data_IF_073080005038
#
_entry.id   IF_073080005038
#
_cell.length_a   1.000
_cell.length_b   1.000
_cell.length_c   1.000
_cell.angle_alpha   90.00
_cell.angle_beta   90.00
_cell.angle_gamma   90.00
#
_symmetry.space_group_name_H-M   'P 1'
#
loop_
_entity.id
_entity.type
_entity.pdbx_description
1 polymer ?
#
# COMPACT_ATOMS: atom_id res chain seq x y z
N UNK A 1 55.54 20.45 -29.30
CA UNK A 1 56.61 19.70 -30.15
C UNK A 1 56.23 18.31 -30.15
N UNK A 2 56.47 17.80 -31.03
CA UNK A 2 56.11 16.30 -31.48
C UNK A 2 54.55 15.80 -31.65
N UNK A 3 54.19 15.87 -32.73
CA UNK A 3 53.07 14.90 -33.26
C UNK A 3 53.29 13.73 -33.64
N UNK A 4 52.28 12.64 -33.84
CA UNK A 4 52.50 11.33 -34.47
C UNK A 4 51.01 10.82 -34.67
N UNK A 5 51.07 10.97 -35.95
CA UNK A 5 49.80 10.44 -36.32
C UNK A 5 49.79 8.64 -37.04
N UNK A 6 48.47 8.58 -36.75
CA UNK A 6 48.40 7.08 -37.39
C UNK A 6 46.88 6.97 -38.32
N UNK A 7 46.91 6.45 -39.48
CA UNK A 7 45.87 6.77 -40.32
C UNK A 7 46.12 5.35 -41.30
N UNK A 8 45.27 4.74 -41.88
CA UNK A 8 44.99 3.88 -42.50
C UNK A 8 43.62 2.81 -41.98
N UNK A 9 42.31 2.62 -42.67
CA UNK A 9 42.01 2.38 -44.27
C UNK A 9 40.77 2.02 -44.03
N UNK A 10 39.87 2.47 -45.58
CA UNK A 10 38.68 1.75 -45.73
C UNK A 10 38.30 0.94 -46.91
N UNK A 11 37.55 0.14 -46.90
CA UNK A 11 36.54 -0.10 -47.93
C UNK A 11 36.41 -1.90 -47.93
N UNK A 12 35.98 -2.47 -48.43
CA UNK A 12 34.70 -2.78 -48.28
C UNK A 12 33.50 -4.23 -48.94
N UNK A 13 32.37 -4.14 -49.31
CA UNK A 13 31.69 -5.02 -50.02
C UNK A 13 31.77 -6.54 -49.57
N UNK A 14 30.16 -6.97 -49.09
CA UNK A 14 29.44 -7.74 -50.49
C UNK A 14 28.36 -8.38 -49.63
N UNK A 15 27.04 -8.18 -50.65
CA UNK A 15 25.74 -8.26 -50.55
C UNK A 15 25.63 -10.04 -50.84
N UNK A 16 24.71 -10.50 -50.78
CA UNK A 16 23.94 -11.81 -51.14
C UNK A 16 23.47 -12.80 -50.10
N UNK A 17 22.39 -13.50 -50.29
CA UNK A 17 21.39 -13.32 -50.85
C UNK A 17 19.90 -14.34 -49.84
N UNK A 18 18.70 -14.13 -49.86
CA UNK A 18 17.77 -14.98 -49.25
C UNK A 18 17.55 -16.10 -50.37
N UNK A 19 16.75 -16.78 -49.79
CA UNK A 19 15.65 -18.17 -51.08
C UNK A 19 14.56 -17.57 -50.26
N UNK A 20 12.88 -17.37 -50.96
CA UNK A 20 12.33 -17.15 -50.64
C UNK A 20 11.51 -18.45 -50.91
N UNK A 21 10.13 -19.40 -50.19
CA UNK A 21 9.33 -19.60 -50.86
C UNK A 21 9.41 -21.29 -51.02
N UNK A 22 8.06 -21.97 -50.72
CA UNK A 22 7.18 -22.93 -50.91
C UNK A 22 6.60 -23.83 -49.53
N UNK A 23 5.59 -24.25 -49.58
CA UNK A 23 4.22 -24.27 -50.22
C UNK A 23 3.15 -25.42 -49.42
N UNK A 24 1.81 -25.05 -49.46
CA UNK A 24 1.21 -25.71 -48.88
C UNK A 24 1.02 -27.06 -48.60
N UNK A 25 0.36 -27.12 -46.96
CA UNK A 25 -0.06 -29.00 -46.84
C UNK A 25 -1.17 -28.75 -45.91
N UNK A 26 -2.68 -28.91 -46.65
CA UNK A 26 -3.60 -29.31 -46.03
C UNK A 26 -4.36 -30.68 -46.36
N UNK A 27 -4.26 -30.87 -44.92
CA UNK A 27 -5.07 -32.19 -44.39
C UNK A 27 -5.42 -31.77 -42.96
N UNK A 28 -6.55 -32.62 -42.10
CA UNK A 28 -7.91 -33.15 -42.73
C UNK A 28 -8.02 -33.18 -41.44
N UNK A 29 -10.17 -33.03 -41.48
CA UNK A 29 -10.62 -32.25 -40.27
C UNK A 29 -10.72 -34.39 -39.67
N UNK A 30 -10.81 -34.76 -38.43
CA UNK A 30 -11.15 -35.86 -38.23
C UNK A 30 -11.98 -35.68 -36.78
N UNK A 31 -12.79 -36.12 -36.94
CA UNK A 31 -14.13 -36.13 -35.50
C UNK A 31 -13.94 -37.42 -34.87
N UNK A 32 -13.94 -36.70 -33.48
CA UNK A 32 -15.38 -37.31 -32.30
C UNK A 32 -14.62 -38.24 -31.43
N UNK A 33 -14.88 -38.61 -30.08
CA UNK A 33 -16.29 -38.72 -29.84
C UNK A 33 -15.90 -38.24 -28.24
N UNK A 34 -17.49 -37.47 -27.93
CA UNK A 34 -18.00 -36.88 -26.65
C UNK A 34 -17.66 -38.91 -25.53
N UNK A 35 -17.47 -38.20 -24.23
CA UNK A 35 -17.60 -39.13 -23.20
C UNK A 35 -19.10 -39.23 -22.70
N UNK A 36 -19.71 -40.49 -22.05
CA UNK A 36 -20.97 -40.66 -21.77
C UNK A 36 -21.11 -40.30 -20.60
N UNK A 37 -22.51 -39.53 -20.11
CA UNK A 37 -23.32 -39.57 -19.14
C UNK A 37 -22.90 -40.81 -18.05
N UNK A 38 -22.80 -40.64 -16.87
CA UNK A 38 -22.54 -41.29 -16.27
C UNK A 38 -23.54 -41.16 -14.51
N UNK A 39 -24.97 -42.34 -14.76
CA UNK A 39 -25.87 -42.26 -13.46
C UNK A 39 -25.37 -42.28 -12.48
N UNK A 40 -25.25 -41.87 -11.04
CA UNK A 40 -25.20 -42.06 -9.93
C UNK A 40 -26.01 -43.80 -9.10
N UNK A 41 -25.35 -44.41 -8.28
CA UNK A 41 -26.52 -45.28 -7.35
C UNK A 41 -26.70 -44.56 -6.58
N UNK A 42 -28.46 -45.32 -6.32
CA UNK A 42 -29.10 -45.19 -5.09
C UNK A 42 -28.43 -46.19 -4.02
N UNK A 43 -28.18 -45.75 -3.18
CA UNK A 43 -29.07 -46.63 -1.48
C UNK A 43 -29.53 -46.42 -0.73
N UNK A 44 -30.94 -46.28 -0.21
CA UNK A 44 -31.34 -46.28 0.90
C UNK A 44 -31.15 -47.52 1.91
N UNK A 45 -31.46 -47.21 2.73
CA UNK A 45 -31.57 -48.08 4.08
C UNK A 45 -29.98 -47.76 5.38
N UNK A 46 -31.03 -47.54 6.72
CA UNK A 46 -31.35 -47.36 7.53
C UNK A 46 -30.45 -47.48 8.92
N UNK A 47 -31.37 -47.03 10.03
CA UNK A 47 -30.94 -47.65 11.70
C UNK A 47 -29.79 -46.65 12.07
N UNK A 48 -30.51 -45.80 12.81
CA UNK A 48 -30.06 -45.11 14.25
C UNK A 48 -28.68 -45.96 14.85
N UNK A 49 -27.79 -45.13 15.62
CA UNK A 49 -27.65 -44.95 16.91
C UNK A 49 -27.16 -43.95 17.74
N UNK A 50 -27.81 -43.38 18.71
CA UNK A 50 -27.46 -42.36 19.59
C UNK A 50 -26.10 -43.13 21.02
N UNK A 51 -25.20 -42.48 20.90
CA UNK A 51 -24.41 -42.42 21.87
C UNK A 51 -23.69 -40.96 21.71
N UNK A 52 -23.78 -40.67 22.72
CA UNK A 52 -23.17 -39.41 24.11
C UNK A 52 -21.78 -40.00 24.01
N UNK A 53 -20.81 -39.31 23.17
CA UNK A 53 -19.58 -39.34 24.01
C UNK A 53 -18.31 -37.73 23.99
N UNK A 54 -18.07 -37.43 25.08
CA UNK A 54 -17.26 -36.19 25.48
C UNK A 54 -15.82 -36.58 24.62
N UNK A 55 -15.72 -35.54 23.90
CA UNK A 55 -14.12 -35.55 23.15
C UNK A 55 -12.82 -35.44 24.07
N UNK A 56 -12.71 -36.57 24.39
CA UNK A 56 -11.07 -37.05 24.90
C UNK A 56 -9.81 -35.92 24.17
N UNK A 57 -9.25 -35.53 25.10
CA UNK A 57 -8.37 -34.58 24.83
C UNK A 57 -6.98 -35.27 24.14
N UNK A 58 -7.14 -35.66 23.10
CA UNK A 58 -5.65 -36.92 22.46
C UNK A 58 -5.04 -35.76 21.26
N UNK A 59 -3.91 -35.53 21.81
CA UNK A 59 -2.75 -34.54 21.10
C UNK A 59 -2.67 -34.47 19.76
N UNK A 60 -3.28 -33.59 19.11
CA UNK A 60 -3.48 -33.58 17.32
C UNK A 60 -1.51 -33.49 16.97
N UNK A 61 -1.30 -34.13 16.74
CA UNK A 61 -0.29 -35.02 15.90
C UNK A 61 -0.25 -33.80 14.73
N UNK A 62 0.66 -32.39 14.61
CA UNK A 62 0.61 -31.94 13.73
C UNK A 62 1.21 -32.41 12.40
N UNK A 63 0.19 -32.69 11.32
CA UNK A 63 0.29 -33.25 10.43
C UNK A 63 1.54 -32.29 9.35
N UNK A 64 2.82 -31.85 9.47
CA UNK A 64 3.76 -31.33 8.81
C UNK A 64 3.87 -31.40 7.72
N UNK A 65 2.63 -31.34 6.68
CA UNK A 65 2.74 -32.00 4.66
C UNK A 65 2.14 -30.45 4.72
N UNK A 66 3.04 -29.98 3.60
CA UNK A 66 3.56 -28.71 2.59
C UNK A 66 1.49 -28.55 2.37
N UNK A 67 1.25 -27.30 2.46
CA UNK A 67 0.26 -27.02 1.64
C UNK A 67 0.05 -26.88 0.34
N UNK A 68 -0.78 -27.88 -0.39
CA UNK A 68 -1.20 -27.70 -1.64
C UNK A 68 -1.69 -25.98 -2.39
N UNK A 69 -1.30 -26.21 -3.47
CA UNK A 69 -1.06 -24.93 -4.30
C UNK A 69 -2.60 -24.56 -4.48
N UNK A 70 -3.89 -25.30 -4.20
CA UNK A 70 -5.31 -24.86 -4.10
C UNK A 70 -5.32 -24.35 -2.66
N UNK A 71 -5.00 -24.92 -1.83
CA UNK A 71 -4.86 -24.70 -0.44
C UNK A 71 -4.15 -22.78 -0.21
N UNK A 72 -2.96 -22.86 -0.31
CA UNK A 72 -2.89 -21.45 -0.48
C UNK A 72 -2.93 -20.49 -1.06
N UNK A 73 -3.57 -21.05 -2.27
CA UNK A 73 -4.73 -19.99 -3.53
C UNK A 73 -6.15 -19.72 -2.71
N UNK A 74 -6.79 -20.73 -2.27
CA UNK A 74 -7.50 -20.50 -1.01
C UNK A 74 -7.45 -19.72 0.64
N UNK A 75 -6.52 -20.20 0.96
CA UNK A 75 -5.67 -19.04 2.28
C UNK A 75 -5.41 -17.42 1.73
N UNK A 76 -5.35 -17.38 0.22
CA UNK A 76 -4.78 -15.88 0.26
C UNK A 76 -6.31 -15.03 -0.45
N UNK A 77 -7.65 -15.92 -0.48
CA UNK A 77 -8.79 -15.59 -0.58
C UNK A 77 -9.56 -15.14 0.93
N UNK A 78 -9.03 -16.33 1.13
CA UNK A 78 -9.41 -16.10 2.97
C UNK A 78 -9.40 -15.00 3.57
N UNK A 79 -8.01 -14.51 3.66
CA UNK A 79 -7.50 -13.36 4.37
C UNK A 79 -7.96 -12.03 3.32
N UNK A 80 -8.43 -12.16 2.79
CA UNK A 80 -8.70 -11.14 1.75
C UNK A 80 -10.38 -10.53 2.36
N UNK A 81 -10.79 -11.80 2.12
CA UNK A 81 -12.30 -11.42 2.99
C UNK A 81 -12.21 -11.28 4.42
N UNK A 82 -11.28 -11.57 5.09
CA UNK A 82 -11.11 -11.72 6.64
C UNK A 82 -10.90 -9.79 7.36
N UNK A 83 -10.22 -9.67 6.40
CA UNK A 83 -9.41 -8.89 6.87
C UNK A 83 -9.53 -7.32 6.11
N UNK A 84 -10.20 -7.37 4.72
CA UNK A 84 -10.82 -6.57 4.12
C UNK A 84 -11.95 -5.91 3.84
N UNK A 85 -13.03 -6.68 4.04
CA UNK A 85 -14.79 -7.00 3.45
C UNK A 85 -15.55 -8.04 5.11
N UNK A 86 -15.26 -7.81 5.87
CA UNK A 86 -15.69 -8.31 6.75
C UNK A 86 -17.56 -9.18 6.50
N UNK A 87 -17.08 -10.08 5.20
CA UNK A 87 -18.16 -10.56 4.79
C UNK A 87 -18.72 -11.99 5.04
N UNK A 88 -19.25 -12.26 6.36
CA UNK A 88 -19.12 -14.05 6.32
C UNK A 88 -20.19 -14.76 5.74
N UNK A 89 -20.99 -14.06 4.87
CA UNK A 89 -21.15 -14.87 3.64
C UNK A 89 -20.50 -15.79 2.50
N UNK A 90 -19.18 -15.07 2.69
CA UNK A 90 -18.41 -15.80 1.41
C UNK A 90 -17.41 -16.71 2.05
N UNK A 91 -17.38 -16.57 3.28
CA UNK A 91 -16.68 -17.27 4.01
C UNK A 91 -17.10 -18.60 4.16
N UNK A 92 -18.12 -18.49 3.97
CA UNK A 92 -18.76 -20.30 4.18
C UNK A 92 -18.45 -20.90 3.85
N UNK A 93 -18.07 -21.10 2.66
CA UNK A 93 -17.53 -22.53 1.40
C UNK A 93 -16.34 -22.72 1.93
N UNK A 94 -15.13 -21.36 1.93
CA UNK A 94 -14.15 -21.73 2.59
C UNK A 94 -13.44 -22.60 3.45
N UNK A 95 -14.32 -22.06 4.91
CA UNK A 95 -14.74 -22.61 5.83
C UNK A 95 -14.52 -24.29 6.17
N UNK A 96 -15.16 -24.69 4.65
CA UNK A 96 -15.38 -26.46 4.97
C UNK A 96 -13.80 -27.33 4.76
N UNK A 97 -13.21 -26.52 4.24
CA UNK A 97 -12.05 -26.97 3.89
C UNK A 97 -11.10 -27.09 5.52
N UNK A 98 -10.76 -28.12 6.06
CA UNK A 98 -9.76 -28.77 7.35
C UNK A 98 -9.17 -27.69 8.17
N UNK A 99 -7.77 -27.85 6.73
CA UNK A 99 -6.73 -27.00 6.74
C UNK A 99 -6.63 -25.31 7.07
N UNK A 100 -7.93 -25.06 6.64
CA UNK A 100 -8.01 -23.34 6.63
C UNK A 100 -9.17 -23.43 7.99
N UNK A 101 -10.08 -24.19 8.29
CA UNK A 101 -10.74 -24.02 9.98
C UNK A 101 -9.63 -24.28 11.03
N UNK A 102 -8.53 -24.14 10.86
CA UNK A 102 -7.67 -23.92 11.97
C UNK A 102 -7.15 -22.79 12.02
N UNK A 103 -6.31 -22.31 10.39
CA UNK A 103 -5.55 -21.00 9.87
C UNK A 103 -6.77 -19.78 10.38
N UNK A 104 -8.35 -19.79 10.25
CA UNK A 104 -9.05 -18.91 10.80
C UNK A 104 -9.97 -18.56 12.07
N UNK A 105 -9.77 -20.20 12.56
CA UNK A 105 -9.80 -19.80 13.98
C UNK A 105 -8.87 -19.79 14.72
N UNK A 106 -7.20 -20.22 14.41
CA UNK A 106 -6.15 -18.99 15.11
C UNK A 106 -6.60 -17.38 14.86
N UNK A 107 -6.70 -16.96 13.87
CA UNK A 107 -7.05 -15.59 13.03
C UNK A 107 -8.45 -14.65 13.83
N UNK A 108 -9.42 -15.34 13.94
CA UNK A 108 -10.91 -15.25 14.29
C UNK A 108 -10.60 -14.97 16.00
N UNK A 109 -9.53 -15.95 16.66
CA UNK A 109 -9.09 -15.58 17.96
C UNK A 109 -7.92 -14.60 18.33
N UNK A 110 -7.43 -14.40 17.31
CA UNK A 110 -6.07 -13.45 17.68
C UNK A 110 -7.23 -11.94 17.82
N UNK A 111 -8.22 -11.87 16.44
CA UNK A 111 -8.78 -10.42 16.17
C UNK A 111 -9.45 -10.51 17.35
N UNK A 112 -10.33 -11.20 17.99
CA UNK A 112 -11.31 -11.05 19.09
C UNK A 112 -10.35 -11.15 20.84
N UNK A 113 -9.12 -11.63 20.65
CA UNK A 113 -8.59 -10.92 21.92
C UNK A 113 -8.22 -9.45 21.30
N UNK A 114 -7.61 -9.35 20.22
CA UNK A 114 -7.27 -7.64 19.78
C UNK A 114 -8.37 -6.78 20.60
N UNK A 115 -9.62 -7.37 20.30
CA UNK A 115 -10.90 -6.50 20.19
C UNK A 115 -11.37 -6.54 21.66
N UNK A 116 -11.01 -7.35 22.30
CA UNK A 116 -11.18 -7.48 23.99
C UNK A 116 -10.13 -6.27 24.60
N UNK A 117 -9.63 -6.59 24.30
CA UNK A 117 -7.55 -5.47 24.76
C UNK A 117 -8.28 -4.38 24.69
N UNK A 118 -8.51 -4.17 23.35
CA UNK A 118 -9.38 -3.03 23.01
C UNK A 118 -10.43 -1.98 23.82
N UNK A 119 -11.78 -2.76 24.15
CA UNK A 119 -12.64 -2.70 24.75
C UNK A 119 -12.02 -2.37 26.12
N UNK A 120 -11.52 -3.00 26.82
CA UNK A 120 -10.81 -3.14 27.95
C UNK A 120 -10.42 -1.86 28.56
N UNK A 121 -9.24 -1.62 27.54
CA UNK A 121 -8.27 -0.67 27.35
C UNK A 121 -9.42 0.88 27.62
N UNK A 122 -10.73 0.89 26.53
CA UNK A 122 -11.60 1.92 26.31
C UNK A 122 -12.13 1.66 27.77
N UNK A 123 -12.54 0.67 28.73
CA UNK A 123 -13.35 0.59 29.52
C UNK A 123 -12.86 1.35 30.87
N UNK A 124 -10.87 1.18 30.81
CA UNK A 124 -10.10 1.11 31.72
C UNK A 124 -10.18 2.99 32.14
N UNK A 125 -9.79 3.38 30.72
CA UNK A 125 -10.04 4.90 30.60
C UNK A 125 -11.46 5.37 30.79
N UNK A 126 -12.39 5.15 30.61
CA UNK A 126 -13.82 5.59 31.03
C UNK A 126 -13.98 5.76 32.53
N UNK A 127 -13.91 4.22 33.25
CA UNK A 127 -13.67 4.31 34.54
C UNK A 127 -12.65 5.41 34.86
N UNK A 128 -10.98 5.60 35.01
CA UNK A 128 -10.44 7.04 35.39
C UNK A 128 -11.11 8.16 34.89
N UNK A 129 -11.67 8.40 33.57
CA UNK A 129 -12.07 9.84 33.57
C UNK A 129 -13.73 10.12 34.48
N UNK A 130 -14.33 8.55 35.20
CA UNK A 130 -15.36 8.60 35.96
C UNK A 130 -14.32 9.31 37.66
N UNK A 131 -13.71 8.41 37.93
CA UNK A 131 -13.13 8.31 38.91
C UNK A 131 -12.71 9.90 39.02
N UNK A 132 -11.72 10.38 38.33
CA UNK A 132 -11.42 12.23 38.10
C UNK A 132 -12.54 13.22 38.00
N UNK A 133 -13.83 12.51 37.69
CA UNK A 133 -14.91 13.62 37.90
C UNK A 133 -15.31 13.59 39.50
N UNK A 134 -15.27 12.42 39.82
CA UNK A 134 -16.08 11.73 41.37
C UNK A 134 -14.97 12.85 42.35
N UNK A 135 -13.78 12.58 42.11
CA UNK A 135 -12.42 13.26 43.30
C UNK A 135 -12.90 14.91 42.86
N UNK A 136 -12.73 15.09 41.38
CA UNK A 136 -13.23 16.43 40.76
C UNK A 136 -14.45 17.15 42.03
N UNK A 137 -15.80 16.41 41.92
CA UNK A 137 -17.00 16.81 42.43
C UNK A 137 -16.96 16.98 43.88
N UNK A 138 -16.00 15.58 44.61
CA UNK A 138 -15.53 15.67 46.32
C UNK A 138 -14.82 17.36 46.53
N UNK A 139 -13.75 17.15 46.04
CA UNK A 139 -12.80 18.31 46.21
C UNK A 139 -13.64 20.08 46.05
N UNK A 140 -14.67 20.11 45.22
CA UNK A 140 -15.34 20.88 45.42
C UNK A 140 -16.54 21.15 46.01
N UNK A 141 -16.98 20.26 46.24
CA UNK A 141 -17.53 19.86 47.63
C UNK A 141 -17.20 20.43 48.89
N UNK A 142 -16.06 19.79 49.45
CA UNK A 142 -14.89 20.21 50.58
C UNK A 142 -14.63 21.24 50.58
N UNK A 143 -14.12 22.24 49.26
CA UNK A 143 -14.06 23.62 49.26
C UNK A 143 -15.19 24.72 49.59
N UNK A 144 -16.47 24.18 49.34
CA UNK A 144 -17.39 24.84 49.48
C UNK A 144 -18.13 25.13 50.68
N UNK A 145 -17.63 23.65 51.64
CA UNK A 145 -17.84 23.24 53.24
C UNK A 145 -17.09 24.26 53.50
N UNK A 146 -15.57 24.39 53.53
CA UNK A 146 -14.54 25.24 53.79
C UNK A 146 -15.04 26.57 53.71
N UNK A 147 -15.44 27.17 53.00
CA UNK A 147 -15.86 28.35 52.25
C UNK A 147 -17.13 29.06 53.54
N UNK A 148 -18.37 27.95 53.61
CA UNK A 148 -19.07 28.20 54.63
C UNK A 148 -18.88 27.92 56.08
N UNK A 149 -17.88 26.90 56.37
CA UNK A 149 -17.32 27.33 57.20
C UNK A 149 -16.64 28.58 57.82
N UNK A 150 -15.89 29.24 56.98
CA UNK A 150 -14.73 30.02 56.87
C UNK A 150 -16.06 31.77 57.58
N UNK A 151 -16.92 31.63 56.64
CA UNK A 151 -17.45 32.72 56.68
C UNK A 151 -18.22 32.63 58.14
N UNK A 152 -18.45 31.93 58.67
CA UNK A 152 -19.40 32.16 60.14
C UNK A 152 -18.64 32.41 61.57
N UNK A 153 -16.67 32.22 61.43
CA UNK A 153 -15.47 32.65 61.97
C UNK A 153 -15.07 33.89 62.01
N UNK A 154 -15.50 34.74 60.70
CA UNK A 154 -15.62 36.24 60.01
C UNK A 154 -16.14 37.19 61.08
N UNK A 155 -16.98 36.87 62.06
CA UNK A 155 -17.58 37.19 62.88
C UNK A 155 -17.05 38.41 63.96
N UNK A 156 -15.67 37.61 64.56
CA UNK A 156 -15.21 38.09 65.35
C UNK A 156 -13.75 38.34 65.21
N UNK A 157 -12.91 39.15 65.61
CA UNK A 157 -11.31 40.44 65.25
C UNK A 157 -10.87 39.22 65.76
N UNK A 158 -9.67 38.82 64.79
CA UNK A 158 -8.26 38.56 65.78
C UNK A 158 -7.23 38.30 64.49
N UNK A 159 -6.43 39.30 65.12
CA UNK A 159 -5.02 39.51 64.03
C UNK A 159 -4.48 38.07 64.13
N UNK A 160 -4.32 37.95 62.99
CA UNK A 160 -3.00 37.21 62.25
C UNK A 160 -2.33 35.97 63.07
N UNK A 161 -1.96 35.40 61.82
CA UNK A 161 -0.56 34.47 62.24
C UNK A 161 -0.74 32.86 62.09
N UNK A 162 -1.75 32.48 60.80
CA UNK A 162 -2.33 31.01 61.05
C UNK A 162 -1.92 30.19 59.75
N UNK A 163 -1.93 31.22 58.16
CA UNK A 163 -1.84 30.79 57.26
C UNK A 163 -0.55 30.37 56.33
N UNK A 164 0.31 30.18 56.57
CA UNK A 164 1.23 29.85 55.95
C UNK A 164 2.01 28.34 56.01
N UNK A 165 1.38 28.02 56.86
CA UNK A 165 1.35 26.30 57.47
C UNK A 165 0.88 25.57 56.32
N UNK A 166 -0.43 25.62 56.05
CA UNK A 166 -1.29 25.55 55.02
C UNK A 166 -1.07 24.75 53.60
N UNK A 167 -0.37 26.05 53.11
CA UNK A 167 0.13 25.85 51.94
C UNK A 167 1.13 25.45 51.36
N UNK A 168 1.85 25.17 52.16
CA UNK A 168 2.94 24.62 52.54
C UNK A 168 2.94 23.34 52.21
N UNK A 169 1.65 22.97 53.17
CA UNK A 169 1.29 20.76 53.17
C UNK A 169 0.43 21.04 51.72
N UNK A 170 -0.61 21.91 51.41
CA UNK A 170 -1.27 21.69 49.96
C UNK A 170 0.14 21.62 48.56
N UNK A 171 1.18 22.75 48.87
CA UNK A 171 2.18 22.38 47.56
C UNK A 171 2.85 21.14 47.60
N UNK A 172 3.06 20.43 48.97
CA UNK A 172 3.55 19.29 49.22
C UNK A 172 2.97 18.04 48.59
N UNK A 173 1.25 17.89 49.00
CA UNK A 173 0.40 17.10 48.15
C UNK A 173 -0.03 16.98 46.44
N UNK A 174 0.30 18.09 46.53
CA UNK A 174 0.18 18.96 44.66
C UNK A 174 1.63 17.37 44.01
N UNK A 175 2.44 18.39 44.75
CA UNK A 175 4.00 17.70 44.49
C UNK A 175 4.02 16.15 44.60
N UNK A 176 3.94 15.75 45.68
CA UNK A 176 3.55 14.15 45.77
C UNK A 176 2.78 13.30 44.36
N UNK A 177 1.90 14.29 44.58
CA UNK A 177 0.87 13.29 43.21
C UNK A 177 0.98 13.61 42.00
N UNK A 178 2.00 14.28 41.57
CA UNK A 178 2.56 15.22 40.41
C UNK A 178 3.72 13.62 40.18
N UNK A 179 4.41 13.42 41.20
CA UNK A 179 5.76 12.24 41.16
C UNK A 179 5.04 11.01 41.02
N UNK A 180 3.83 11.01 41.70
CA UNK A 180 3.29 9.34 41.40
C UNK A 180 2.98 9.24 39.86
N UNK A 181 1.95 10.28 39.21
CA UNK A 181 1.13 10.16 38.03
C UNK A 181 2.98 10.19 37.29
N UNK A 182 3.83 10.94 37.28
CA UNK A 182 5.29 11.07 36.50
C UNK A 182 5.89 9.42 36.48
N UNK A 183 5.89 8.63 37.98
CA UNK A 183 6.51 7.97 38.03
C UNK A 183 5.14 6.43 37.47
N UNK A 184 4.03 6.26 37.52
CA UNK A 184 3.02 5.88 36.67
C UNK A 184 3.18 5.73 34.91
N UNK A 185 3.23 6.84 34.42
CA UNK A 185 3.59 6.91 33.09
C UNK A 185 4.78 6.37 32.73
N UNK A 186 5.72 6.64 33.25
CA UNK A 186 7.23 5.96 33.16
C UNK A 186 6.91 4.55 33.07
N UNK A 187 6.23 3.95 34.05
CA UNK A 187 6.23 2.14 34.44
C UNK A 187 5.49 2.10 33.60
N UNK A 188 4.50 2.58 32.69
CA UNK A 188 3.40 2.02 31.45
C UNK A 188 3.89 2.40 30.25
N UNK A 189 4.89 3.19 30.27
CA UNK A 189 6.00 3.23 28.95
C UNK A 189 6.80 1.97 29.13
N UNK A 190 7.58 1.69 29.75
CA UNK A 190 8.56 0.35 30.24
C UNK A 190 7.73 -0.70 29.94
N UNK A 191 6.83 -1.37 30.56
CA UNK A 191 5.60 -2.15 30.54
C UNK A 191 5.38 -2.40 28.94
N UNK A 192 5.06 -1.49 28.44
CA UNK A 192 4.74 -1.48 26.88
C UNK A 192 5.58 -1.66 26.05
N UNK A 193 7.05 -1.14 26.45
CA UNK A 193 8.13 -1.01 25.66
C UNK A 193 8.78 -2.91 26.07
N UNK A 194 8.18 -3.48 26.94
CA UNK A 194 8.79 -4.95 27.30
C UNK A 194 7.67 -5.79 26.65
N UNK A 195 6.61 -5.49 26.03
CA UNK A 195 5.18 -5.97 25.56
C UNK A 195 5.99 -6.17 24.31
N UNK A 196 6.24 -4.72 23.61
CA UNK A 196 6.56 -4.68 21.89
C UNK A 196 7.92 -5.46 21.76
N UNK A 197 8.91 -5.65 22.66
CA UNK A 197 9.71 -6.41 22.66
C UNK A 197 9.66 -8.29 22.49
N UNK A 198 8.30 -8.23 23.84
CA UNK A 198 8.25 -9.93 23.39
C UNK A 198 7.14 -10.38 22.49
N UNK A 199 6.78 -9.27 21.60
CA UNK A 199 5.78 -9.29 20.35
C UNK A 199 7.15 -9.45 19.18
N UNK A 200 8.01 -8.43 19.45
CA UNK A 200 8.76 -8.75 18.43
C UNK A 200 9.43 -10.42 18.52
N UNK A 201 10.23 -10.57 19.46
CA UNK A 201 10.81 -11.79 19.78
C UNK A 201 10.17 -13.14 19.22
N UNK A 202 8.64 -12.81 19.63
CA UNK A 202 7.62 -14.14 19.04
C UNK A 202 7.73 -14.33 17.62
N UNK A 203 7.78 -13.06 17.04
CA UNK A 203 7.51 -12.95 15.36
C UNK A 203 8.81 -13.35 14.86
N UNK A 204 10.06 -12.66 15.25
CA UNK A 204 11.19 -13.46 15.30
C UNK A 204 11.83 -15.07 14.69
N UNK A 205 10.87 -15.31 16.43
CA UNK A 205 10.51 -17.04 16.02
C UNK A 205 9.91 -17.39 15.22
N UNK A 206 8.49 -16.95 15.21
CA UNK A 206 7.57 -17.41 13.41
C UNK A 206 8.44 -17.16 12.19
N UNK A 207 8.58 -16.27 12.17
CA UNK A 207 9.53 -16.30 10.85
C UNK A 207 10.96 -17.17 10.74
N UNK A 208 11.86 -16.95 11.61
CA UNK A 208 12.59 -18.12 11.58
C UNK A 208 12.08 -19.72 11.15
N UNK A 209 11.12 -19.83 11.33
CA UNK A 209 10.22 -20.99 10.90
C UNK A 209 10.04 -21.45 9.42
N UNK A 210 9.61 -20.12 8.76
CA UNK A 210 9.49 -20.14 7.58
C UNK A 210 10.73 -19.56 6.47
N UNK A 211 11.02 -20.72 5.98
CA UNK A 211 12.45 -20.60 5.34
C UNK A 211 12.16 -20.50 3.67
N UNK A 212 12.38 -19.88 2.76
CA UNK A 212 11.67 -19.73 1.25
C UNK A 212 10.49 -18.73 0.92
N UNK A 213 10.56 -17.76 2.01
CA UNK A 213 9.99 -16.92 1.49
C UNK A 213 10.29 -15.92 0.18
N UNK A 214 9.38 -16.04 -0.88
CA UNK A 214 9.18 -15.47 -2.06
C UNK A 214 8.34 -14.51 -2.27
N UNK A 215 7.78 -14.14 -1.31
CA UNK A 215 6.63 -12.50 -1.51
C UNK A 215 6.25 -12.38 -0.27
N UNK A 216 6.86 -10.69 -0.36
CA UNK A 216 6.03 -10.22 1.74
C UNK A 216 5.61 -9.26 0.99
N UNK A 217 4.22 -9.08 1.66
CA UNK A 217 3.52 -7.82 1.47
C UNK A 217 3.26 -7.22 3.07
N UNK A 218 3.82 -6.06 3.61
CA UNK A 218 3.86 -5.41 4.55
C UNK A 218 2.80 -4.42 4.52
N UNK A 219 1.99 -4.21 5.50
CA UNK A 219 1.27 -2.37 5.49
C UNK A 219 1.51 -2.10 6.04
N UNK A 220 2.37 -2.07 7.51
CA UNK A 220 2.53 -1.31 8.86
C UNK A 220 3.72 -1.61 9.80
N UNK A 221 4.71 -2.10 9.04
CA UNK A 221 5.68 -2.57 10.35
C UNK A 221 7.32 -2.97 9.38
N UNK A 222 7.73 -1.58 9.74
CA UNK A 222 8.86 -1.86 9.03
C UNK A 222 10.09 -2.56 9.97
N UNK A 223 10.21 -2.80 11.18
CA UNK A 223 11.04 -3.48 12.26
C UNK A 223 10.84 -4.74 11.50
N UNK A 224 9.68 -5.60 11.61
CA UNK A 224 9.29 -6.86 11.24
C UNK A 224 9.94 -7.23 9.86
N UNK A 225 9.57 -5.97 8.67
CA UNK A 225 10.06 -6.53 7.47
C UNK A 225 11.39 -6.44 7.93
N UNK A 226 12.34 -5.69 8.34
CA UNK A 226 13.88 -6.14 8.97
C UNK A 226 14.44 -6.81 9.23
N UNK A 227 13.47 -7.54 10.20
CA UNK A 227 14.02 -8.96 10.71
C UNK A 227 14.08 -9.91 9.69
N UNK A 228 12.94 -10.30 8.98
CA UNK A 228 12.45 -11.18 8.28
C UNK A 228 13.58 -11.07 6.85
N UNK A 229 13.65 -9.70 6.87
CA UNK A 229 14.71 -9.59 5.37
C UNK A 229 16.47 -9.42 5.65
N UNK A 230 16.61 -9.52 6.71
CA UNK A 230 17.95 -10.27 7.74
C UNK A 230 18.56 -11.52 7.66
N UNK A 231 17.35 -12.41 7.59
CA UNK A 231 18.12 -13.80 7.37
C UNK A 231 18.53 -13.98 6.64
N UNK A 232 19.60 -14.47 6.52
CA UNK A 232 20.42 -15.16 5.35
C UNK A 232 19.84 -16.28 4.59
N UNK A 233 18.38 -16.83 4.82
CA UNK A 233 18.11 -17.84 4.25
C UNK A 233 17.07 -17.41 3.32
N UNK A 234 16.48 -16.03 3.35
CA UNK A 234 15.27 -15.62 2.60
C UNK A 234 15.83 -14.77 1.73
N UNK A 235 15.10 -15.23 0.68
CA UNK A 235 15.20 -14.72 -0.79
C UNK A 235 13.90 -13.93 -1.30
N UNK A 236 13.54 -12.75 -1.08
CA UNK A 236 12.60 -12.13 -1.92
C UNK A 236 12.43 -11.92 -3.25
N UNK A 237 11.57 -12.41 -3.84
CA UNK A 237 10.97 -12.41 -5.40
C UNK A 237 10.20 -11.24 -6.23
N UNK A 238 9.23 -11.13 -4.76
CA UNK A 238 8.27 -9.77 -4.66
C UNK A 238 7.91 -9.03 -3.19
N UNK A 239 8.30 -7.80 -3.11
CA UNK A 239 7.86 -7.12 -2.27
C UNK A 239 7.15 -5.75 -2.34
N UNK A 240 6.10 -5.86 -1.33
CA UNK A 240 4.80 -5.22 -1.36
C UNK A 240 5.05 -4.53 -0.10
N UNK A 241 5.37 -3.60 -0.11
CA UNK A 241 5.78 -2.28 1.40
C UNK A 241 4.77 -1.03 1.83
N UNK A 242 4.07 -0.82 2.25
CA UNK A 242 3.11 0.21 2.31
C UNK A 242 4.19 1.27 3.20
N UNK A 243 5.15 1.71 3.31
CA UNK A 243 5.79 2.18 4.00
C UNK A 243 7.42 3.11 3.20
N UNK A 244 8.15 3.41 4.42
CA UNK A 244 9.59 4.13 3.39
C UNK A 244 10.07 3.41 3.28
N UNK A 245 11.05 3.08 2.62
CA UNK A 245 11.86 1.90 1.75
C UNK A 245 13.32 2.11 1.78
N UNK A 246 13.61 3.41 1.75
CA UNK A 246 14.83 3.60 2.15
C UNK A 246 16.25 3.00 2.48
N UNK A 247 16.57 3.05 3.63
CA UNK A 247 17.78 2.27 4.41
C UNK A 247 17.16 1.21 4.32
N UNK A 248 16.12 0.26 4.35
CA UNK A 248 15.08 -0.84 4.73
C UNK A 248 15.90 -1.32 3.32
N UNK A 249 15.99 -1.34 2.06
CA UNK A 249 16.56 -2.11 0.49
C UNK A 249 17.79 -1.88 0.94
N UNK A 250 18.67 -0.92 1.64
CA UNK A 250 20.22 -0.91 1.59
C UNK A 250 20.71 -1.38 2.62
N UNK A 251 20.08 -2.38 3.75
CA UNK A 251 20.52 -2.71 4.66
C UNK A 251 20.15 -4.22 4.57
N UNK A 252 19.39 -4.21 3.70
CA UNK A 252 18.88 -5.92 3.59
C UNK A 252 18.77 -6.42 1.70
N UNK A 253 20.10 -5.51 1.40
CA UNK A 253 20.26 -6.08 0.03
C UNK A 253 20.75 -7.58 -0.72
N UNK A 254 21.21 -8.11 0.05
CA UNK A 254 21.42 -9.54 -0.10
C UNK A 254 20.03 -10.61 0.07
N UNK A 255 19.06 -10.45 0.84
CA UNK A 255 17.76 -10.80 0.64
C UNK A 255 17.10 -10.46 -0.85
N UNK A 256 17.71 -9.43 -1.52
CA UNK A 256 16.71 -8.59 -2.46
C UNK A 256 17.66 -9.02 -3.80
N UNK A 257 18.52 -9.56 -3.98
CA UNK A 257 19.30 -10.43 -5.13
C UNK A 257 18.18 -10.76 -6.43
N UNK A 258 17.79 -11.47 -5.33
CA UNK A 258 16.39 -12.43 -7.15
C UNK A 258 15.25 -11.27 -6.73
N UNK A 259 15.35 -9.80 -6.31
CA UNK A 259 13.77 -9.12 -6.41
C UNK A 259 13.74 -8.84 -7.72
N UNK A 260 12.31 -9.10 -8.37
CA UNK A 260 11.76 -9.16 -9.38
C UNK A 260 10.76 -7.51 -9.20
N UNK A 261 9.93 -7.60 -8.43
CA UNK A 261 8.94 -6.82 -8.57
C UNK A 261 8.78 -6.34 -6.81
N UNK A 262 8.98 -4.54 -6.70
CA UNK A 262 9.04 -3.75 -6.34
C UNK A 262 8.16 -2.90 -5.82
N UNK A 263 7.30 -2.88 -5.09
CA UNK A 263 5.84 -2.12 -4.75
C UNK A 263 6.07 -1.52 -3.63
N UNK A 264 6.44 -0.30 -3.56
CA UNK A 264 6.43 0.61 -2.50
C UNK A 264 5.23 2.24 -2.30
N UNK A 265 4.85 1.62 -0.91
CA UNK A 265 4.39 3.39 -0.86
C UNK A 265 4.71 4.83 -0.81
N UNK A 266 6.07 5.06 -0.60
CA UNK A 266 7.09 5.74 -0.03
C UNK A 266 8.02 5.35 -0.23
N UNK A 267 9.13 6.44 -0.82
CA UNK A 267 10.78 6.39 -1.12
C UNK A 267 11.26 7.10 -0.15
N UNK A 268 12.29 7.32 0.73
CA UNK A 268 12.61 8.03 1.36
C UNK A 268 13.78 9.19 0.24
N UNK A 269 13.50 10.77 0.42
CA UNK A 269 14.38 11.68 -0.95
C UNK A 269 15.50 11.08 -0.79
N UNK A 270 16.49 10.73 0.31
CA UNK A 270 17.73 10.64 0.17
C UNK A 270 18.44 9.14 0.24
N UNK A 271 17.15 7.74 -0.11
CA UNK A 271 17.69 6.35 -0.64
C UNK A 271 18.24 6.02 -1.80
N UNK A 272 19.24 5.79 -1.66
CA UNK A 272 20.00 5.03 -3.00
C UNK A 272 19.29 3.68 -2.68
N UNK A 273 18.69 3.03 -4.37
CA UNK A 273 18.88 1.57 -4.56
C UNK A 273 19.67 1.09 -4.36
N UNK A 274 19.84 -0.16 -3.89
CA UNK A 274 20.51 -1.18 -4.08
C UNK A 274 20.81 -1.58 -5.50
N UNK A 275 21.61 -1.91 -5.93
CA UNK A 275 22.03 -2.62 -7.62
C UNK A 275 21.15 -3.91 -7.51
N UNK A 276 20.01 -3.78 -7.86
CA UNK A 276 18.81 -4.92 -7.48
C UNK A 276 18.48 -5.46 -9.03
N UNK A 277 19.66 -6.18 -9.95
CA UNK A 277 20.10 -7.09 -11.25
C UNK A 277 18.47 -7.45 -11.63
N UNK A 278 17.79 -8.14 -10.91
CA UNK A 278 16.52 -8.32 -11.41
C UNK A 278 15.17 -7.68 -11.33
N UNK A 279 15.70 -7.17 -11.33
CA UNK A 279 14.40 -6.09 -10.62
C UNK A 279 13.81 -5.45 -11.86
N UNK A 280 12.82 -6.06 -12.05
CA UNK A 280 12.00 -5.47 -13.56
C UNK A 280 10.39 -4.92 -13.77
N UNK A 281 9.96 -4.57 -12.38
CA UNK A 281 8.68 -3.86 -11.92
C UNK A 281 9.20 -3.09 -10.75
N UNK A 282 8.73 -1.88 -11.00
CA UNK A 282 9.10 -0.89 -9.48
C UNK A 282 7.39 -0.12 -9.91
N UNK A 283 6.93 0.15 -8.65
CA UNK A 283 5.42 0.66 -8.43
C UNK A 283 5.93 1.71 -7.42
N UNK A 284 6.32 3.01 -7.64
CA UNK A 284 6.14 4.03 -6.02
C UNK A 284 4.50 4.59 -6.00
N UNK A 285 4.19 4.56 -5.40
CA UNK A 285 2.84 4.90 -4.76
C UNK A 285 2.41 6.42 -4.64
N UNK A 286 3.63 6.84 -3.46
CA UNK A 286 3.75 8.09 -2.82
C UNK A 286 4.39 9.16 -3.77
N UNK A 287 4.70 10.32 -3.18
CA UNK A 287 5.36 11.49 -3.84
C UNK A 287 7.16 10.89 -3.57
N UNK A 288 7.50 11.65 -4.55
CA UNK A 288 9.07 11.84 -4.37
C UNK A 288 8.80 12.63 -5.86
N UNK A 289 10.13 13.33 -5.17
CA UNK A 289 10.39 14.85 -6.46
C UNK A 289 10.81 14.51 -7.54
N UNK A 290 10.78 14.55 -8.84
CA UNK A 290 11.38 13.76 -9.90
C UNK A 290 12.94 13.93 -10.10
N UNK A 291 13.84 14.87 -9.60
CA UNK A 291 15.04 14.73 -9.28
C UNK A 291 15.69 13.70 -8.90
N UNK A 292 15.45 13.25 -7.42
CA UNK A 292 15.62 12.30 -6.65
C UNK A 292 15.21 10.89 -7.16
N UNK A 293 13.51 10.75 -7.48
CA UNK A 293 13.01 9.79 -8.35
C UNK A 293 14.55 9.09 -9.36
N UNK A 294 14.77 10.14 -10.33
CA UNK A 294 15.81 9.85 -11.48
C UNK A 294 17.15 9.39 -10.74
N UNK A 295 17.75 9.68 -9.58
CA UNK A 295 18.74 9.31 -8.89
C UNK A 295 18.27 8.07 -8.37
N UNK A 296 17.38 7.83 -7.41
CA UNK A 296 17.07 6.81 -6.61
C UNK A 296 17.34 5.58 -7.88
N UNK A 297 16.16 5.53 -9.19
CA UNK A 297 16.39 4.37 -10.19
C UNK A 297 17.03 4.56 -10.78
N UNK A 298 18.12 5.54 -11.21
CA UNK A 298 19.69 5.21 -11.74
C UNK A 298 19.97 4.03 -12.00
N UNK A 299 20.32 3.46 -10.88
CA UNK A 299 21.29 1.52 -10.98
C UNK A 299 19.93 0.87 -11.68
N UNK A 300 18.67 0.99 -11.32
CA UNK A 300 18.23 -0.49 -12.18
C UNK A 300 17.40 0.31 -13.46
N UNK A 301 17.37 1.84 -13.61
CA UNK A 301 16.18 1.94 -15.01
C UNK A 301 16.86 1.46 -16.63
N UNK A 302 17.47 0.94 -16.65
CA UNK A 302 17.78 -0.04 -18.13
C UNK A 302 17.36 -1.36 -18.22
N UNK A 303 16.30 -1.66 -16.64
CA UNK A 303 15.72 -3.38 -16.86
C UNK A 303 15.09 -2.97 -16.47
N UNK A 304 14.12 -1.82 -16.16
CA UNK A 304 12.66 -1.58 -15.73
C UNK A 304 11.86 -1.77 -17.05
N UNK A 305 10.78 -2.53 -16.97
CA UNK A 305 9.68 -3.26 -18.04
C UNK A 305 8.43 -2.34 -17.43
N UNK A 306 7.86 -2.64 -16.11
CA UNK A 306 6.70 -2.21 -15.93
C UNK A 306 7.28 -1.24 -14.77
N UNK A 307 7.25 0.39 -15.19
CA UNK A 307 6.95 1.52 -14.40
C UNK A 307 5.63 2.19 -13.73
N UNK A 308 5.69 2.24 -12.97
CA UNK A 308 4.77 2.93 -11.71
C UNK A 308 4.85 4.20 -10.65
N UNK A 309 4.97 5.72 -11.19
CA UNK A 309 5.07 6.89 -10.69
C UNK A 309 4.51 7.43 -10.18
N UNK A 310 4.12 8.02 -9.09
CA UNK A 310 3.32 9.05 -8.77
C UNK A 310 3.78 10.44 -9.19
N UNK A 311 2.51 11.05 -10.44
CA UNK A 311 2.19 12.80 -10.21
C UNK A 311 2.18 13.14 -9.78
N UNK A 312 2.54 14.47 -9.23
CA UNK A 312 1.91 15.65 -8.63
C UNK A 312 1.88 16.59 -9.09
N UNK A 313 1.11 17.67 -8.67
CA UNK A 313 0.95 18.55 -10.00
C UNK A 313 2.23 19.57 -9.31
N UNK A 314 3.19 19.77 -8.62
CA UNK A 314 4.32 20.03 -8.47
C UNK A 314 5.51 19.67 -9.29
N UNK A 315 5.49 17.88 -9.77
CA UNK A 315 6.77 17.50 -10.44
C UNK A 315 6.96 18.26 -11.49
N UNK A 316 7.94 18.49 -11.80
CA UNK A 316 9.06 19.35 -12.64
C UNK A 316 8.99 18.13 -13.78
N UNK A 317 8.78 18.58 -14.82
CA UNK A 317 8.89 17.47 -16.16
C UNK A 317 10.27 16.79 -16.24
N UNK A 318 10.28 15.62 -16.26
CA UNK A 318 11.62 15.04 -16.30
C UNK A 318 11.71 14.33 -17.29
N UNK A 319 13.25 13.81 -17.81
CA UNK A 319 13.72 12.79 -19.35
C UNK A 319 13.09 11.41 -19.01
N UNK A 320 12.30 11.01 -19.38
CA UNK A 320 12.01 9.52 -19.09
C UNK A 320 12.86 8.56 -20.37
N UNK A 321 13.34 9.06 -21.45
CA UNK A 321 13.56 8.65 -22.63
C UNK A 321 14.92 7.99 -22.25
N UNK A 322 15.13 7.94 -21.13
CA UNK A 322 16.31 7.24 -20.82
C UNK A 322 15.85 5.58 -20.08
N UNK A 323 14.71 5.24 -20.03
CA UNK A 323 13.82 4.20 -19.96
C UNK A 323 13.84 3.21 -20.79
N UNK A 324 14.65 2.71 -21.49
CA UNK A 324 14.74 2.33 -22.71
C UNK A 324 14.38 0.79 -23.11
N UNK A 325 13.70 0.39 -22.04
CA UNK A 325 13.06 -1.18 -21.60
C UNK A 325 11.65 -1.12 -21.16
N UNK A 326 11.03 -0.07 -20.53
CA UNK A 326 9.85 0.13 -20.05
C UNK A 326 8.39 -0.19 -21.29
N UNK A 327 8.24 -0.96 -20.84
CA UNK A 327 6.61 -1.46 -21.99
C UNK A 327 5.11 -0.88 -20.97
N UNK A 328 4.94 -0.81 -19.75
CA UNK A 328 4.01 -0.59 -19.26
C UNK A 328 3.84 0.46 -18.33
N UNK A 329 4.05 1.56 -18.64
CA UNK A 329 3.81 2.83 -17.63
C UNK A 329 2.69 3.03 -17.21
N UNK A 330 2.61 3.40 -16.13
CA UNK A 330 1.42 3.67 -14.81
C UNK A 330 1.84 4.75 -14.40
N UNK A 331 1.32 6.36 -14.60
CA UNK A 331 1.08 7.51 -14.23
C UNK A 331 0.10 7.77 -13.08
N UNK A 332 0.43 7.65 -11.75
CA UNK A 332 -0.63 7.98 -10.86
C UNK A 332 -1.20 9.28 -10.20
N UNK A 333 -2.31 10.14 -10.66
CA UNK A 333 -2.26 11.40 -10.17
C UNK A 333 -2.64 11.23 -8.70
N UNK A 334 -1.64 11.58 -8.21
CA UNK A 334 -1.84 12.19 -6.54
C UNK A 334 -2.77 13.74 -6.72
N UNK A 335 -4.21 13.82 -5.86
CA UNK A 335 -4.64 14.76 -5.24
C UNK A 335 -3.95 15.17 -4.06
N UNK A 336 -3.02 15.32 -4.17
CA UNK A 336 -2.72 16.10 -2.59
C UNK A 336 -3.63 17.29 -2.31
N UNK A 337 -4.07 17.44 -0.85
CA UNK A 337 -4.68 18.71 -0.83
C UNK A 337 -3.18 19.88 -0.95
N UNK A 338 -3.26 20.68 -1.55
CA UNK A 338 -2.54 21.69 -1.84
C UNK A 338 -1.96 22.51 -0.51
N UNK A 339 -0.46 21.96 0.01
CA UNK A 339 -0.19 22.91 1.10
C UNK A 339 -0.10 24.05 0.83
N UNK A 340 -1.11 25.03 1.30
CA UNK A 340 -0.65 26.74 1.08
C UNK A 340 0.88 27.03 1.01
N UNK A 341 1.55 26.87 0.19
CA UNK A 341 2.72 27.29 -0.11
C UNK A 341 3.01 27.89 -1.53
N UNK A 342 3.45 28.87 -1.14
CA UNK A 342 4.46 29.56 -2.13
C UNK A 342 4.35 29.65 -3.73
N UNK A 343 3.60 30.58 -3.94
CA UNK A 343 3.47 30.42 -5.56
C UNK A 343 4.53 30.13 -6.54
N UNK A 344 4.87 28.88 -7.53
CA UNK A 344 5.83 28.67 -7.96
C UNK A 344 6.17 29.63 -9.11
N UNK A 345 7.40 29.82 -8.91
CA UNK A 345 8.26 30.66 -9.66
C UNK A 345 8.52 30.12 -11.11
N UNK A 346 7.78 31.02 -12.33
CA UNK A 346 7.50 30.77 -13.28
C UNK A 346 8.52 30.33 -14.18
N UNK A 347 9.60 29.61 -13.95
CA UNK A 347 10.65 28.77 -14.58
C UNK A 347 9.76 28.35 -15.92
N UNK A 348 9.11 29.00 -16.99
CA UNK A 348 9.42 28.46 -18.56
C UNK A 348 10.51 28.26 -19.32
N UNK A 349 11.15 27.44 -18.87
CA UNK A 349 12.11 26.23 -19.58
C UNK A 349 11.60 25.40 -20.62
N UNK A 350 12.08 25.89 -21.44
CA UNK A 350 11.57 25.74 -23.30
C UNK A 350 11.69 23.72 -22.75
N UNK A 351 10.27 23.25 -22.83
CA UNK A 351 10.58 21.76 -22.32
C UNK A 351 10.33 20.95 -23.47
N UNK A 352 11.57 19.81 -24.00
CA UNK A 352 11.59 19.15 -25.06
C UNK A 352 11.52 17.99 -24.42
N UNK A 353 10.15 17.28 -24.34
CA UNK A 353 10.01 15.64 -23.79
C UNK A 353 10.71 14.63 -24.55
N UNK A 354 11.89 14.53 -23.91
CA UNK A 354 11.82 12.77 -24.96
C UNK A 354 10.98 11.80 -24.67
N UNK A 355 10.24 11.43 -24.94
CA UNK A 355 9.34 10.51 -25.04
C UNK A 355 10.13 9.26 -24.85
N UNK A 356 8.92 8.42 -23.81
CA UNK A 356 9.47 6.93 -24.40
C UNK A 356 9.20 6.04 -25.15
N UNK A 357 10.07 5.49 -25.86
CA UNK A 357 10.25 4.71 -27.25
C UNK A 357 9.29 3.67 -27.52
N UNK A 358 9.44 2.55 -26.42
CA UNK A 358 8.82 1.28 -25.99
C UNK A 358 7.88 1.28 -25.29
N UNK A 359 7.07 2.61 -24.96
CA UNK A 359 5.50 2.20 -24.33
C UNK A 359 4.64 1.30 -24.99
N UNK A 360 4.40 0.03 -24.90
CA UNK A 360 3.06 -0.13 -25.31
C UNK A 360 1.81 -0.21 -24.64
N UNK A 361 1.82 -0.11 -23.29
CA UNK A 361 0.72 0.33 -22.62
C UNK A 361 0.95 1.58 -21.42
N UNK A 362 -0.05 2.73 -21.62
CA UNK A 362 -0.06 3.24 -20.83
C UNK A 362 -1.16 3.65 -19.88
N UNK A 363 -1.00 3.27 -18.65
CA UNK A 363 -1.61 3.48 -17.48
C UNK A 363 -2.23 4.88 -17.02
N UNK A 364 -3.01 5.59 -16.80
CA UNK A 364 -3.60 6.71 -15.96
C UNK A 364 -4.46 6.23 -14.69
N UNK A 365 -3.86 6.17 -13.84
CA UNK A 365 -4.94 5.86 -12.51
C UNK A 365 -4.95 7.02 -11.68
N UNK A 366 -5.78 7.54 -11.04
CA UNK A 366 -5.46 8.33 -10.26
C UNK A 366 -7.36 9.01 -9.47
N UNK A 367 -7.25 9.59 -8.75
CA UNK A 367 -8.40 10.15 -7.83
C UNK A 367 -8.57 11.86 -8.61
N UNK A 368 -9.57 11.91 -9.31
CA UNK A 368 -10.12 13.49 -9.68
C UNK A 368 -11.14 13.80 -8.92
N UNK A 369 -10.61 14.35 -7.81
CA UNK A 369 -11.25 14.64 -7.06
C UNK A 369 -11.82 16.12 -7.63
N UNK A 370 -12.59 16.26 -8.61
CA UNK A 370 -13.83 17.47 -8.99
C UNK A 370 -13.57 18.32 -7.76
N UNK A 371 -12.96 19.47 -7.86
CA UNK A 371 -13.66 20.08 -6.89
C UNK A 371 -14.66 21.02 -7.91
N UNK A 372 -16.33 20.70 -7.40
CA UNK A 372 -17.45 21.45 -7.48
C UNK A 372 -16.96 22.85 -6.77
N UNK A 373 -16.70 23.81 -8.03
CA UNK A 373 -16.70 24.86 -7.42
C UNK A 373 -17.77 25.91 -6.69
N UNK A 374 -18.51 24.93 -6.82
CA UNK A 374 -19.57 25.71 -5.61
C UNK A 374 -20.76 24.27 -5.98
N UNK A 375 -21.10 24.03 -4.51
CA UNK A 375 -22.26 23.19 -4.17
C UNK A 375 -24.11 23.24 -4.90
N UNK A 376 -23.39 24.22 -5.53
CA UNK A 376 -25.36 24.82 -5.84
C UNK A 376 -25.63 24.71 -7.08
N UNK A 377 -24.65 24.25 -8.35
CA UNK A 377 -25.33 23.80 -9.41
C UNK A 377 -25.22 22.48 -10.22
N UNK A 378 -26.26 21.45 -9.84
CA UNK A 378 -26.27 20.35 -10.15
C UNK A 378 -26.33 20.28 -11.45
N UNK A 379 -25.67 21.01 -12.58
CA UNK A 379 -25.44 20.41 -14.13
C UNK A 379 -23.90 21.04 -14.32
N UNK A 380 -22.79 21.10 -13.99
CA UNK A 380 -21.54 21.58 -14.22
C UNK A 380 -20.26 20.30 -14.42
N UNK A 381 -20.03 20.92 -16.11
CA UNK A 381 -18.97 19.57 -16.56
C UNK A 381 -17.81 19.34 -15.56
N UNK A 382 -17.44 17.74 -15.89
CA UNK A 382 -16.39 17.55 -15.29
C UNK A 382 -15.19 18.12 -15.64
N UNK A 383 -14.30 18.86 -14.93
CA UNK A 383 -13.09 19.88 -15.32
C UNK A 383 -12.22 18.68 -14.98
N UNK A 384 -11.46 18.11 -15.86
CA UNK A 384 -10.27 17.43 -15.90
C UNK A 384 -9.06 18.89 -15.35
N UNK A 385 -8.16 18.40 -14.51
CA UNK A 385 -7.07 19.03 -14.11
C UNK A 385 -6.17 19.86 -15.65
N UNK A 386 -5.76 20.92 -15.74
CA UNK A 386 -5.68 21.52 -17.16
C UNK A 386 -4.60 21.07 -17.67
N UNK A 387 -3.43 20.36 -16.74
CA UNK A 387 -2.67 20.06 -16.91
C UNK A 387 -2.42 18.20 -17.53
N UNK A 388 -3.34 17.66 -17.10
CA UNK A 388 -4.05 16.03 -16.84
C UNK A 388 -4.61 16.43 -18.49
N UNK A 389 -5.66 16.91 -18.99
CA UNK A 389 -6.26 17.37 -20.26
C UNK A 389 -5.10 17.65 -21.24
N UNK A 390 -3.62 18.56 -21.09
CA UNK A 390 -2.87 18.78 -21.62
C UNK A 390 -2.13 17.70 -21.70
N UNK A 391 -1.87 16.60 -21.31
CA UNK A 391 -1.06 15.63 -21.35
C UNK A 391 -1.82 14.64 -21.95
N UNK A 392 -3.25 14.50 -22.14
CA UNK A 392 -4.23 13.37 -22.59
C UNK A 392 -3.80 14.33 -24.36
N UNK A 393 -4.17 15.47 -24.75
CA UNK A 393 -4.73 16.22 -25.95
C UNK A 393 -3.30 16.56 -26.03
N UNK A 394 -1.79 16.25 -25.92
CA UNK A 394 -0.44 15.85 -26.41
C UNK A 394 0.13 14.99 -26.80
N UNK A 395 -0.54 13.68 -26.78
CA UNK A 395 0.13 12.12 -27.11
C UNK A 395 -0.35 12.04 -28.42
N UNK A 396 -1.79 12.39 -28.69
CA UNK A 396 -1.69 11.81 -30.33
C UNK A 396 -0.92 12.80 -31.34
N UNK A 397 -0.31 14.27 -30.66
CA UNK A 397 0.61 15.10 -31.55
C UNK A 397 1.59 14.85 -31.62
N UNK A 398 2.17 13.74 -32.20
CA UNK A 398 3.63 13.60 -33.04
C UNK A 398 4.94 13.63 -32.03
N UNK A 399 5.16 14.69 -30.77
CA UNK A 399 6.37 14.73 -30.41
C UNK A 399 6.23 13.74 -29.07
N UNK A 400 5.07 13.59 -28.79
CA UNK A 400 4.91 13.37 -27.22
C UNK A 400 4.15 11.53 -27.39
N UNK A 401 4.05 11.01 -28.50
CA UNK A 401 3.28 9.93 -28.85
C UNK A 401 4.84 8.63 -28.84
N UNK A 402 4.75 7.41 -27.82
CA UNK A 402 5.54 6.48 -28.08
C UNK A 402 5.09 5.57 -29.41
N UNK A 403 6.26 5.72 -30.57
CA UNK A 403 5.60 4.69 -31.74
C UNK A 403 4.84 3.61 -31.36
N UNK A 404 5.00 2.83 -30.23
CA UNK A 404 4.44 1.57 -29.80
C UNK A 404 3.28 1.94 -29.31
N UNK A 405 2.88 3.16 -28.65
CA UNK A 405 1.37 2.89 -27.96
C UNK A 405 0.63 2.33 -28.31
N UNK A 406 0.03 1.48 -28.19
CA UNK A 406 -1.33 0.24 -28.71
C UNK A 406 -2.26 0.70 -27.31
N UNK A 407 -2.37 0.52 -26.34
CA UNK A 407 -3.46 0.74 -25.11
C UNK A 407 -3.25 1.91 -24.41
N UNK A 408 -4.00 2.86 -24.36
CA UNK A 408 -4.81 3.76 -23.06
C UNK A 408 -5.53 3.25 -22.13
N UNK A 409 -4.89 2.74 -20.88
CA UNK A 409 -5.90 2.13 -20.35
C UNK A 409 -6.16 3.09 -18.56
N UNK A 410 -7.40 3.72 -18.63
CA UNK A 410 -8.12 4.82 -17.68
C UNK A 410 -8.03 4.10 -16.67
N UNK A 411 -8.15 4.38 -15.51
CA UNK A 411 -8.35 3.70 -13.88
C UNK A 411 -9.14 4.36 -13.19
N UNK A 412 -10.31 3.89 -12.45
CA UNK A 412 -10.61 4.81 -11.15
C UNK A 412 -11.96 5.70 -11.25
N UNK A 413 -11.46 6.55 -11.10
CA UNK A 413 -12.25 7.86 -11.61
C UNK A 413 -12.27 8.64 -12.42
N UNK A 414 -10.45 9.03 -12.90
CA UNK A 414 -10.16 9.49 -14.34
C UNK A 414 -10.88 8.83 -15.40
N UNK A 415 -11.13 7.49 -15.72
CA UNK A 415 -11.50 5.92 -15.97
C UNK A 415 -12.80 6.29 -16.61
N UNK A 416 -13.91 7.17 -15.60
CA UNK A 416 -15.35 7.42 -15.74
C UNK A 416 -15.52 8.38 -15.82
N UNK A 417 -15.05 9.13 -15.53
CA UNK A 417 -14.95 10.91 -16.06
C UNK A 417 -14.67 10.96 -17.37
N UNK A 418 -13.27 10.54 -18.28
CA UNK A 418 -12.98 10.39 -19.02
C UNK A 418 -13.97 10.01 -20.04
N UNK A 419 -14.32 8.35 -19.99
CA UNK A 419 -15.51 7.49 -20.95
C UNK A 419 -16.85 8.73 -21.01
N UNK A 420 -17.40 9.33 -19.66
CA UNK A 420 -18.18 10.15 -19.81
C UNK A 420 -18.15 11.34 -20.64
N UNK A 421 -16.87 11.96 -20.70
CA UNK A 421 -16.35 13.08 -21.42
C UNK A 421 -16.50 12.30 -23.50
N UNK A 422 -16.11 11.31 -23.61
CA UNK A 422 -15.76 10.80 -24.75
C UNK A 422 -17.01 10.35 -25.55
N UNK A 423 -18.31 10.17 -24.29
CA UNK A 423 -19.50 9.65 -24.77
C UNK A 423 -20.37 10.70 -25.28
N UNK A 424 -20.44 12.09 -24.55
CA UNK A 424 -20.98 13.11 -24.92
C UNK A 424 -21.26 13.49 -26.30
N UNK A 425 -21.86 13.61 -26.71
CA UNK A 425 -22.32 13.90 -28.51
C UNK A 425 -21.58 15.48 -29.01
N UNK A 426 -21.38 16.65 -27.87
CA UNK A 426 -21.36 17.75 -28.47
C UNK A 426 -20.30 18.16 -27.78
N UNK A 427 -18.82 17.98 -27.23
CA UNK A 427 -17.67 18.49 -26.64
C UNK A 427 -16.41 18.17 -27.26
N UNK A 428 -15.37 19.14 -27.07
CA UNK A 428 -13.86 19.15 -27.59
C UNK A 428 -13.32 17.74 -27.17
N UNK A 429 -13.96 16.75 -26.07
CA UNK A 429 -13.61 15.12 -26.30
C UNK A 429 -13.71 14.25 -26.85
N UNK A 430 -15.28 14.33 -28.12
CA UNK A 430 -15.12 13.69 -28.71
C UNK A 430 -13.83 13.88 -30.26
N UNK A 431 -13.38 14.60 -30.38
CA UNK A 431 -12.32 14.54 -31.44
C UNK A 431 -11.23 14.16 -30.47
N UNK A 432 -11.15 13.90 -29.51
CA UNK A 432 -9.74 13.55 -28.46
C UNK A 432 -10.00 12.16 -29.13
N UNK A 433 -11.26 11.53 -28.62
CA UNK A 433 -11.60 10.31 -28.67
C UNK A 433 -11.27 9.42 -30.32
N UNK A 434 -11.74 10.71 -31.69
CA UNK A 434 -11.37 10.20 -32.71
C UNK A 434 -10.19 10.60 -33.25
N UNK A 435 -9.16 11.47 -32.49
CA UNK A 435 -7.69 11.30 -32.69
C UNK A 435 -7.34 10.38 -32.05
N UNK A 436 -7.73 9.55 -30.99
CA UNK A 436 -6.78 8.66 -30.36
C UNK A 436 -6.84 7.32 -30.87
N UNK A 437 -8.79 7.10 -31.64
CA UNK A 437 -9.04 5.78 -32.79
C UNK A 437 -8.32 5.94 -34.06
N UNK A 438 -7.99 7.20 -34.24
CA UNK A 438 -7.45 7.48 -35.62
C UNK A 438 -6.05 7.00 -35.90
N UNK A 439 -5.23 7.67 -34.30
CA UNK A 439 -3.97 6.81 -33.70
C UNK A 439 -3.91 5.76 -33.70
N UNK A 440 -4.96 4.38 -33.68
CA UNK A 440 -4.67 2.95 -33.53
C UNK A 440 -4.43 2.94 -31.75
N UNK A 441 -4.97 3.80 -31.12
CA UNK A 441 -4.91 3.59 -29.66
C UNK A 441 -6.32 3.31 -29.00
N UNK A 442 -5.69 2.09 -28.74
CA UNK A 442 -7.24 1.42 -27.83
C UNK A 442 -7.27 2.18 -26.69
N UNK A 443 -8.96 2.47 -26.12
CA UNK A 443 -8.95 3.32 -25.06
C UNK A 443 -9.63 2.11 -23.88
N UNK A 444 -9.15 1.79 -22.85
CA UNK A 444 -9.85 0.71 -22.11
C UNK A 444 -10.31 1.61 -21.02
N UNK A 445 -11.08 0.95 -19.61
CA UNK A 445 -11.24 1.39 -18.51
C UNK A 445 -11.19 0.27 -17.54
N UNK A 446 -9.86 0.27 -16.68
CA UNK A 446 -9.36 -0.95 -15.74
C UNK A 446 -10.34 -0.07 -14.12
N UNK A 447 -11.04 -1.27 -14.06
CA UNK A 447 -11.90 -1.12 -12.79
C UNK A 447 -11.16 -0.88 -11.69
#
# INVERSE_FOLDING_TARGET
MAAQQRKARAAPADAHTAPAAASAGLHAASSAPAPAARAPPRTDDDESATDDDEPSSDKLKVDKRPLSTDEEAAGRQLYSHLVLRRDKAALEPLVRRPALRRLVASIDLAVLVAEDARERKQEDERERKKKLREDKERREKEREEQEQVGMDVYGQGGKGGVGRRSDEKQAAEAQKAADEEAAAEAKAVEDKAAEDKLVAEHIETILADVPNVKAVRAVSCDELVHVLLSQSTIRVERLDIQLVVGDLLLQCAPALVDLHDLRCDDIDDNADLPVLRNLTTLHVRSYCDAATFLLMVAPVRDQLVDLAFPVSSRIQPFNLGSFLKVKHFRLRIQNEPFPRATRPESSASSWVPHGLPHVEHLYLEGTLKFRTWDDRISSNPVHLPPRTADILLSLPRGHLRPEALGTLALGGEVGRGLCALLRGSENAYTALGAALKAAGIEVTTVR
#
